data_IF_781058684700
#
_entry.id   IF_781058684700
#
_cell.length_a   1.000
_cell.length_b   1.000
_cell.length_c   1.000
_cell.angle_alpha   90.00
_cell.angle_beta   90.00
_cell.angle_gamma   90.00
#
_symmetry.space_group_name_H-M   'P 1'
#
loop_
_entity.id
_entity.type
_entity.pdbx_description
1 polymer ?
#
# COMPACT_ATOMS: atom_id res chain seq x y z
N UNK A 1 -2.68 2.13 -12.03
CA UNK A 1 -1.79 2.48 -13.55
C UNK A 1 -0.96 3.85 -13.52
N UNK A 2 0.36 3.39 -12.83
CA UNK A 2 1.10 4.80 -12.83
C UNK A 2 2.08 4.79 -14.46
N UNK A 3 2.03 6.26 -15.05
CA UNK A 3 3.26 6.44 -15.90
C UNK A 3 4.07 8.02 -15.41
N UNK A 4 5.57 7.41 -15.51
CA UNK A 4 6.18 8.50 -15.11
C UNK A 4 6.97 8.92 -16.62
N UNK A 5 7.04 10.76 -16.81
CA UNK A 5 7.97 11.09 -17.87
C UNK A 5 9.15 11.79 -16.89
N UNK A 6 10.18 11.65 -17.26
CA UNK A 6 11.20 12.72 -17.39
C UNK A 6 10.41 13.75 -17.56
N UNK A 7 10.26 14.65 -17.18
CA UNK A 7 10.50 16.48 -17.86
C UNK A 7 11.97 16.67 -18.68
N UNK A 8 12.01 15.72 -20.13
CA UNK A 8 12.66 15.96 -20.73
C UNK A 8 12.58 17.71 -21.69
N UNK A 9 13.99 18.13 -21.62
CA UNK A 9 14.82 19.43 -21.94
C UNK A 9 13.72 19.61 -23.56
N UNK A 10 12.23 19.78 -23.27
CA UNK A 10 11.62 20.40 -24.92
C UNK A 10 11.82 21.89 -24.86
N UNK A 11 12.45 22.74 -24.88
CA UNK A 11 13.14 23.95 -25.05
C UNK A 11 11.71 24.94 -24.89
N UNK A 12 10.88 24.80 -24.73
CA UNK A 12 9.65 25.44 -24.51
C UNK A 12 8.55 24.94 -22.94
N UNK A 13 8.86 24.60 -22.40
CA UNK A 13 8.46 24.64 -20.86
C UNK A 13 10.01 23.36 -19.88
N UNK A 14 10.02 24.61 -19.54
CA UNK A 14 11.17 23.86 -17.73
C UNK A 14 10.09 23.53 -17.01
N UNK A 15 10.18 22.40 -16.56
CA UNK A 15 8.88 21.77 -15.47
C UNK A 15 10.54 21.99 -14.59
N UNK A 16 9.82 23.01 -13.93
CA UNK A 16 10.85 23.36 -12.52
C UNK A 16 10.18 22.44 -11.63
N UNK A 17 9.27 21.81 -11.45
CA UNK A 17 8.44 21.09 -10.54
C UNK A 17 7.48 20.16 -10.43
N UNK A 18 7.59 18.92 -9.41
CA UNK A 18 6.83 17.71 -10.18
C UNK A 18 5.23 17.96 -10.10
N UNK A 19 5.17 17.28 -11.19
CA UNK A 19 3.59 17.13 -11.50
C UNK A 19 2.82 15.56 -11.19
N UNK A 20 1.71 16.16 -10.25
CA UNK A 20 0.94 14.47 -10.31
C UNK A 20 -0.27 15.01 -10.88
N UNK A 21 -0.89 14.12 -12.07
CA UNK A 21 -2.07 14.23 -12.15
C UNK A 21 -3.21 13.34 -12.22
N UNK A 22 -3.91 13.19 -11.61
CA UNK A 22 -4.93 12.23 -10.89
C UNK A 22 -5.56 11.58 -12.09
N UNK A 23 -5.97 10.69 -12.79
CA UNK A 23 -7.19 10.52 -13.75
C UNK A 23 -8.13 9.44 -12.87
N UNK A 24 -9.07 9.58 -12.85
CA UNK A 24 -10.39 8.49 -12.01
C UNK A 24 -10.55 9.20 -10.88
N UNK A 25 -11.25 8.41 -9.32
CA UNK A 25 -12.12 9.06 -8.49
C UNK A 25 -10.70 9.10 -7.43
N UNK A 26 -11.29 10.70 -7.34
CA UNK A 26 -10.91 11.52 -5.17
C UNK A 26 -9.85 10.88 -4.87
N UNK A 27 -8.16 10.93 -5.53
CA UNK A 27 -7.39 10.98 -4.75
C UNK A 27 -6.55 12.71 -4.93
N UNK A 28 -6.30 13.15 -4.21
CA UNK A 28 -5.23 14.32 -4.26
C UNK A 28 -4.23 14.71 -5.11
N UNK A 29 -4.14 15.27 -6.02
CA UNK A 29 -3.32 15.66 -6.92
C UNK A 29 -1.94 16.90 -5.95
N UNK A 30 -1.92 16.23 -4.90
CA UNK A 30 -1.08 17.18 -3.66
C UNK A 30 0.02 16.11 -3.02
N UNK A 31 1.15 16.73 -2.13
CA UNK A 31 1.65 16.02 -1.76
C UNK A 31 1.46 15.17 0.01
N UNK A 32 -0.11 14.98 -0.22
CA UNK A 32 -0.62 14.35 0.74
C UNK A 32 -0.86 13.28 0.05
N UNK A 33 -0.95 12.90 -1.13
CA UNK A 33 -1.04 11.59 -1.89
C UNK A 33 0.33 10.59 -1.94
N UNK A 34 0.26 9.33 -1.46
CA UNK A 34 1.41 8.47 -1.39
C UNK A 34 2.27 8.37 -2.31
N UNK A 35 1.93 9.05 -3.81
CA UNK A 35 2.73 8.58 -4.59
C UNK A 35 3.78 9.26 -4.86
N UNK A 36 3.44 10.94 -4.18
CA UNK A 36 4.38 12.07 -3.41
C UNK A 36 5.22 11.45 -2.73
N UNK A 37 4.38 11.34 -1.76
CA UNK A 37 5.49 10.76 -0.30
C UNK A 37 6.32 9.77 -1.16
N UNK A 38 6.01 8.68 -1.70
CA UNK A 38 7.18 8.13 -2.18
C UNK A 38 8.28 8.78 -3.51
N UNK A 39 7.72 9.18 -4.20
CA UNK A 39 8.88 9.89 -4.64
C UNK A 39 9.93 11.26 -3.99
N UNK A 40 9.30 11.51 -2.61
CA UNK A 40 9.73 12.75 -1.64
C UNK A 40 11.10 11.77 -0.81
N UNK A 41 10.82 10.67 -0.82
CA UNK A 41 11.44 9.69 0.32
C UNK A 41 12.46 8.82 -0.96
N UNK A 42 12.42 8.41 -2.07
CA UNK A 42 13.26 8.14 -3.19
C UNK A 42 14.25 9.59 -3.10
N UNK A 43 13.75 10.29 -3.11
CA UNK A 43 14.88 11.61 -3.52
C UNK A 43 15.97 11.90 -2.37
N UNK A 44 15.11 11.71 -1.07
CA UNK A 44 15.97 11.52 0.36
C UNK A 44 17.65 10.50 0.17
N UNK A 45 17.75 10.06 -0.68
CA UNK A 45 18.69 9.14 -1.14
C UNK A 45 19.35 9.19 -2.23
N UNK A 46 19.21 9.51 -3.12
CA UNK A 46 18.88 9.39 -5.23
C UNK A 46 18.62 10.98 -5.36
N UNK A 47 19.25 11.59 -5.97
CA UNK A 47 19.03 11.94 -7.28
C UNK A 47 18.13 11.83 -8.50
N UNK A 48 16.86 12.43 -8.44
CA UNK A 48 16.03 12.44 -9.02
C UNK A 48 15.47 13.54 -9.61
N UNK A 49 15.36 13.75 -11.09
CA UNK A 49 14.43 15.14 -11.74
C UNK A 49 12.95 15.34 -11.36
N UNK A 50 12.70 16.76 -11.71
CA UNK A 50 11.70 16.62 -11.83
C UNK A 50 11.05 15.64 -12.89
N UNK A 51 9.52 15.15 -11.93
CA UNK A 51 9.25 14.46 -12.99
C UNK A 51 7.46 14.43 -13.06
N UNK A 52 6.95 14.39 -14.08
CA UNK A 52 5.73 14.60 -14.64
C UNK A 52 4.73 13.08 -14.47
N UNK A 53 4.04 12.56 -13.54
CA UNK A 53 3.14 11.85 -12.88
C UNK A 53 1.53 11.21 -13.45
N UNK A 54 1.82 10.59 -14.20
CA UNK A 54 0.28 10.47 -14.47
C UNK A 54 0.08 9.02 -13.45
N UNK A 55 -1.64 9.22 -12.87
CA UNK A 55 -1.78 8.03 -11.85
C UNK A 55 -3.28 8.05 -12.32
N UNK A 56 -3.74 6.67 -13.19
CA UNK A 56 -5.13 6.41 -13.22
C UNK A 56 -5.49 5.65 -12.64
N UNK A 57 -6.28 6.07 -11.39
CA UNK A 57 -6.98 6.05 -10.56
C UNK A 57 -8.35 4.70 -10.63
N UNK A 58 -8.18 3.17 -9.73
CA UNK A 58 -9.45 2.44 -10.60
C UNK A 58 -9.66 1.83 -9.14
N UNK A 59 -8.70 1.86 -8.19
CA UNK A 59 -9.55 1.53 -6.94
C UNK A 59 -10.21 2.89 -6.13
N UNK A 60 -10.94 2.36 -5.82
CA UNK A 60 -11.33 3.92 -4.86
C UNK A 60 -11.35 4.42 -3.91
N UNK A 61 -11.09 5.82 -3.77
CA UNK A 61 -10.13 5.94 -2.67
C UNK A 61 -11.10 5.83 -1.40
N UNK A 62 -10.49 5.33 0.43
CA UNK A 62 -11.37 5.43 1.25
C UNK A 62 -12.23 4.13 1.37
N UNK A 63 -11.82 2.94 0.39
CA UNK A 63 -12.70 1.94 0.21
C UNK A 63 -11.72 0.40 1.42
N UNK A 64 -10.90 0.97 1.86
CA UNK A 64 -10.30 -0.34 2.51
C UNK A 64 -9.68 -0.92 1.88
N UNK A 65 -9.49 -1.19 0.50
CA UNK A 65 -8.61 -1.97 -0.59
C UNK A 65 -6.76 -1.98 -0.69
N UNK A 66 -6.55 -0.85 0.18
CA UNK A 66 -5.42 -0.56 -0.32
C UNK A 66 -4.96 0.08 -1.39
N UNK A 67 -5.54 0.92 -1.97
CA UNK A 67 -5.45 1.49 -3.32
C UNK A 67 -4.65 2.26 -3.64
N UNK A 68 -4.21 3.12 -2.61
CA UNK A 68 -3.51 4.29 -2.28
C UNK A 68 -2.00 3.67 -2.17
N UNK A 69 -1.87 2.75 -0.99
CA UNK A 69 -0.86 1.87 -0.88
C UNK A 69 0.16 1.07 -1.84
N UNK A 70 -0.94 0.59 -2.59
CA UNK A 70 -0.53 -0.13 -3.37
C UNK A 70 -0.08 0.89 -4.60
N UNK A 71 -0.50 1.92 -4.85
CA UNK A 71 -0.19 3.07 -5.94
C UNK A 71 1.14 3.31 -5.61
N UNK A 72 1.28 3.81 -4.29
CA UNK A 72 2.61 4.10 -3.67
C UNK A 72 4.25 2.91 -3.86
N UNK A 73 3.31 1.67 -3.41
CA UNK A 73 4.76 0.56 -3.43
C UNK A 73 4.79 0.63 -5.32
N UNK A 74 4.15 0.73 -6.02
CA UNK A 74 4.33 0.49 -7.67
C UNK A 74 5.13 2.02 -8.06
N UNK A 75 5.45 2.79 -7.68
CA UNK A 75 5.79 4.25 -7.61
C UNK A 75 7.27 4.31 -6.97
N UNK A 76 7.53 3.41 -5.78
CA UNK A 76 8.47 2.98 -5.39
C UNK A 76 9.33 2.05 -6.17
N UNK A 77 8.66 1.11 -7.14
CA UNK A 77 9.72 0.11 -7.76
C UNK A 77 9.99 0.85 -9.14
N UNK A 78 8.84 1.50 -9.28
CA UNK A 78 9.33 1.92 -10.93
C UNK A 78 10.29 3.42 -11.16
N UNK A 79 10.45 3.79 -9.21
CA UNK A 79 11.37 5.00 -8.92
C UNK A 79 12.70 4.21 -9.28
N UNK A 80 12.76 2.73 -8.82
CA UNK A 80 14.32 1.49 -8.50
C UNK A 80 14.36 1.01 -9.85
N UNK A 81 13.38 1.48 -10.83
CA UNK A 81 13.51 0.84 -11.89
C UNK A 81 14.34 1.90 -13.35
N UNK A 82 13.91 2.96 -12.91
CA UNK A 82 14.44 4.38 -13.85
C UNK A 82 15.52 4.99 -13.24
N UNK A 83 16.09 5.10 -11.77
CA UNK A 83 16.63 5.49 -11.08
C UNK A 83 17.83 4.96 -10.29
N UNK A 84 17.60 3.33 -9.73
CA UNK A 84 18.37 2.74 -8.99
C UNK A 84 18.44 3.41 -7.74
N UNK A 85 17.81 2.42 -6.82
CA UNK A 85 18.08 2.81 -5.21
C UNK A 85 19.65 2.12 -5.08
N UNK A 86 20.55 3.42 -4.45
CA UNK A 86 21.88 3.06 -3.82
C UNK A 86 21.74 1.90 -3.13
N UNK A 87 20.50 1.73 -2.17
CA UNK A 87 20.77 0.44 -1.22
C UNK A 87 19.77 -0.85 -1.53
N UNK A 88 19.85 -0.74 -2.90
CA UNK A 88 19.00 -1.70 -3.44
C UNK A 88 17.45 -1.79 -3.15
N UNK A 89 16.89 -3.31 -2.95
CA UNK A 89 15.94 -3.82 -2.65
C UNK A 89 15.44 -3.25 -1.05
N UNK A 90 16.74 -3.29 0.09
CA UNK A 90 16.39 -3.27 1.13
C UNK A 90 16.05 -1.52 1.54
N UNK A 91 16.46 -0.49 0.74
CA UNK A 91 16.51 1.09 0.75
C UNK A 91 14.98 1.06 0.04
N UNK A 92 14.36 0.17 -0.67
CA UNK A 92 13.13 0.23 -1.43
C UNK A 92 12.21 -0.22 -0.26
N UNK A 93 12.05 -1.27 0.63
CA UNK A 93 11.24 -1.94 1.53
C UNK A 93 11.56 -0.79 2.36
N UNK A 94 12.90 -0.31 3.25
CA UNK A 94 12.50 0.62 4.07
C UNK A 94 11.69 1.73 3.67
N UNK A 95 11.91 2.15 2.81
CA UNK A 95 10.84 3.35 1.99
C UNK A 95 9.69 3.20 2.30
N UNK A 96 8.70 2.31 1.96
CA UNK A 96 7.37 1.14 2.05
C UNK A 96 7.06 1.09 3.27
N UNK A 97 7.80 0.57 4.49
CA UNK A 97 7.62 0.65 5.94
C UNK A 97 7.58 2.45 6.81
N UNK A 98 8.16 2.83 5.60
CA UNK A 98 7.79 4.36 6.49
C UNK A 98 6.33 5.30 5.90
N UNK A 99 5.90 4.94 4.48
CA UNK A 99 5.25 4.88 3.74
C UNK A 99 3.80 5.11 4.80
N UNK A 100 3.72 3.14 5.28
CA UNK A 100 2.78 2.94 5.91
C UNK A 100 2.88 0.84 5.46
N UNK A 101 2.12 0.07 6.57
CA UNK A 101 1.87 -1.19 6.63
C UNK A 101 1.81 -1.83 5.38
N UNK A 102 1.02 -1.03 5.14
CA UNK A 102 0.20 -2.03 3.70
C UNK A 102 1.22 -1.52 2.54
N UNK A 103 1.89 -0.48 2.24
CA UNK A 103 2.83 -0.15 1.35
C UNK A 103 3.96 -1.20 1.14
N UNK A 104 4.24 -2.02 1.85
CA UNK A 104 5.71 -3.07 2.34
C UNK A 104 4.88 -4.72 1.64
N UNK A 105 3.11 -4.54 1.83
CA UNK A 105 2.25 -6.20 1.34
C UNK A 105 2.80 -6.03 0.04
N UNK A 106 2.61 -4.72 -0.89
CA UNK A 106 2.09 -4.70 -1.82
C UNK A 106 3.53 -4.91 -3.05
N UNK A 107 4.78 -4.82 -2.76
CA UNK A 107 5.98 -4.99 -3.01
C UNK A 107 6.29 -6.39 -3.03
N UNK A 108 5.47 -7.60 -2.07
CA UNK A 108 5.61 -8.67 -2.23
C UNK A 108 4.12 -9.57 -3.26
N UNK A 109 4.87 -10.47 -3.72
CA UNK A 109 3.71 -11.33 -4.92
C UNK A 109 2.42 -11.83 -3.88
N UNK A 110 1.78 -12.02 -3.72
CA UNK A 110 0.42 -12.75 -3.32
C UNK A 110 0.10 -12.90 -1.90
N UNK A 111 -0.38 -13.79 -1.72
CA UNK A 111 -0.66 -13.60 0.17
C UNK A 111 0.08 -14.03 0.94
N UNK A 112 -0.33 -13.10 1.85
CA UNK A 112 0.82 -12.60 3.09
C UNK A 112 0.28 -13.14 4.50
N UNK A 113 0.96 -13.60 5.59
CA UNK A 113 0.49 -13.28 7.45
C UNK A 113 1.14 -11.95 7.38
N UNK A 114 0.67 -10.99 7.91
CA UNK A 114 1.33 -9.83 8.76
C UNK A 114 1.14 -9.89 9.96
N UNK A 115 2.00 -9.44 11.13
CA UNK A 115 2.31 -9.66 12.28
C UNK A 115 2.91 -8.02 12.70
N UNK A 116 2.57 -7.96 14.14
CA UNK A 116 3.07 -6.40 14.25
C UNK A 116 2.11 -5.69 14.03
N UNK A 117 2.44 -4.11 13.49
CA UNK A 117 1.20 -3.47 13.09
C UNK A 117 0.97 -3.87 11.55
N UNK A 118 1.64 -4.42 11.28
CA UNK A 118 1.21 -5.58 10.06
C UNK A 118 2.69 -4.94 8.70
N UNK A 119 3.95 -4.59 9.38
CA UNK A 119 4.91 -4.41 8.97
C UNK A 119 5.83 -5.50 8.61
N UNK A 120 5.76 -6.86 9.56
CA UNK A 120 6.68 -7.97 9.42
C UNK A 120 5.30 -9.32 8.83
N UNK A 121 6.07 -8.89 7.68
CA UNK A 121 5.48 -10.05 6.51
C UNK A 121 6.25 -11.23 6.43
N UNK A 122 5.36 -12.20 6.05
CA UNK A 122 5.33 -14.00 6.22
C UNK A 122 4.79 -14.40 4.90
N UNK A 123 5.43 -15.11 3.91
CA UNK A 123 4.81 -15.76 2.80
C UNK A 123 3.69 -16.35 3.51
N UNK A 124 2.58 -16.15 2.88
CA UNK A 124 1.60 -17.48 3.06
C UNK A 124 1.66 -18.54 2.52
N UNK A 125 1.49 -20.25 3.41
CA UNK A 125 1.61 -21.48 2.12
C UNK A 125 0.33 -21.02 1.30
N UNK A 126 0.96 -21.95 -0.11
CA UNK A 126 0.18 -21.86 -1.06
C UNK A 126 -0.47 -23.61 -0.89
N UNK A 127 -1.68 -23.70 -1.32
CA UNK A 127 -2.76 -23.13 -1.21
C UNK A 127 -3.66 -22.73 -0.34
N UNK A 128 -3.84 -21.59 0.50
CA UNK A 128 -4.08 -21.20 1.63
C UNK A 128 -5.88 -21.62 1.52
N UNK A 129 -6.45 -21.53 0.72
CA UNK A 129 -7.83 -22.38 0.09
C UNK A 129 -8.16 -23.80 -0.61
N UNK A 130 -6.91 -24.48 -0.20
CA UNK A 130 -7.45 -25.96 -1.05
C UNK A 130 -7.05 -26.38 -2.54
N UNK A 131 -6.63 -25.24 -3.25
CA UNK A 131 -6.05 -25.15 -4.24
C UNK A 131 -6.99 -25.21 -5.37
N UNK A 132 -8.48 -24.84 -4.76
CA UNK A 132 -9.72 -23.64 -5.24
C UNK A 132 -9.02 -22.15 -5.57
N UNK A 133 -10.14 -22.30 -6.32
CA UNK A 133 -9.91 -20.28 -6.64
C UNK A 133 -11.08 -19.77 -5.51
N UNK A 134 -10.62 -19.20 -4.50
CA UNK A 134 -11.34 -17.78 -3.86
C UNK A 134 -12.16 -16.77 -4.73
N UNK A 135 -13.79 -17.12 -4.56
CA UNK A 135 -14.28 -16.06 -5.29
C UNK A 135 -14.90 -15.04 -4.39
N UNK A 136 -14.38 -13.67 -4.43
CA UNK A 136 -14.87 -12.71 -3.42
C UNK A 136 -15.70 -11.75 -3.69
N UNK A 137 -16.49 -11.57 -3.56
CA UNK A 137 -17.62 -10.14 -4.27
C UNK A 137 -17.51 -9.04 -2.79
N UNK A 138 -16.86 -8.04 -3.94
CA UNK A 138 -16.89 -6.94 -3.20
C UNK A 138 -17.93 -5.51 -3.15
N UNK A 139 -18.72 -5.42 -1.35
CA UNK A 139 -19.47 -4.39 -1.95
C UNK A 139 -18.62 -2.72 -1.00
N UNK A 140 -19.19 -2.22 -2.26
CA UNK A 140 -18.03 -0.87 -1.70
C UNK A 140 -19.85 0.03 -1.95
N UNK A 141 -19.90 0.63 -0.86
CA UNK A 141 -20.78 1.72 -0.30
C UNK A 141 -20.01 2.89 -0.71
N UNK A 142 -21.27 3.81 -1.70
CA UNK A 142 -20.50 5.11 -1.86
C UNK A 142 -20.41 6.04 -0.67
N UNK A 143 -20.56 5.67 0.59
CA UNK A 143 -19.47 6.06 2.09
C UNK A 143 -17.98 5.43 1.80
N UNK A 144 -17.34 6.67 2.15
CA UNK A 144 -15.85 6.38 2.66
C UNK A 144 -15.69 6.33 3.46
N UNK A 145 -15.67 5.80 4.91
CA UNK A 145 -14.68 5.79 5.93
C UNK A 145 -13.04 5.99 5.96
N UNK A 146 -13.16 7.48 6.77
CA UNK A 146 -11.69 7.63 7.59
C UNK A 146 -11.11 6.41 8.32
N UNK A 147 -10.15 5.95 8.41
CA UNK A 147 -9.61 4.69 8.78
C UNK A 147 -8.93 4.97 10.16
N UNK A 148 -8.68 5.89 10.61
CA UNK A 148 -8.39 6.69 11.80
C UNK A 148 -9.25 6.70 12.41
N UNK A 149 -10.79 7.43 12.14
CA UNK A 149 -11.86 7.73 13.14
C UNK A 149 -12.45 6.09 13.32
N UNK A 150 -12.69 5.18 12.20
CA UNK A 150 -12.88 3.76 12.51
C UNK A 150 -12.49 2.98 14.02
N UNK A 151 -10.88 3.32 13.83
CA UNK A 151 -10.51 2.81 14.60
C UNK A 151 -10.60 3.05 15.90
N UNK A 152 -10.54 4.42 15.85
CA UNK A 152 -10.81 4.82 17.15
C UNK A 152 -12.36 5.23 17.66
N UNK A 153 -13.07 4.70 17.02
CA UNK A 153 -14.44 4.38 17.52
C UNK A 153 -14.69 3.23 18.03
N UNK A 154 -13.64 2.05 17.45
CA UNK A 154 -13.73 0.57 18.42
C UNK A 154 -12.97 0.63 19.33
N UNK A 155 -12.12 1.66 19.73
CA UNK A 155 -10.95 1.65 20.89
C UNK A 155 -11.80 1.23 22.25
N UNK A 156 -12.94 1.99 22.86
CA UNK A 156 -13.60 1.82 23.82
C UNK A 156 -14.33 0.21 23.69
N UNK A 157 -14.96 -0.16 22.53
CA UNK A 157 -15.46 -1.48 22.72
C UNK A 157 -14.95 -2.66 23.09
N UNK A 158 -13.27 -2.43 22.37
CA UNK A 158 -12.39 -3.62 22.71
C UNK A 158 -11.23 -3.95 23.60
N UNK A 159 -11.19 -2.76 24.50
CA UNK A 159 -11.39 -2.80 26.16
C UNK A 159 -11.95 -3.32 27.03
N UNK A 160 -12.91 -3.60 26.96
CA UNK A 160 -14.25 -4.33 28.03
C UNK A 160 -14.01 -5.79 28.25
N UNK A 161 -13.61 -6.19 27.01
CA UNK A 161 -13.48 -7.99 27.23
C UNK A 161 -12.42 -8.71 27.16
N UNK A 162 -12.56 -9.95 28.26
CA UNK A 162 -11.73 -10.90 28.30
C UNK A 162 -10.57 -11.31 27.11
N UNK A 163 -9.25 -10.49 27.04
CA UNK A 163 -8.27 -10.18 25.69
C UNK A 163 -7.95 -11.61 25.76
N UNK A 164 -8.32 -13.00 25.82
CA UNK A 164 -7.65 -14.03 25.70
C UNK A 164 -7.63 -14.63 24.44
N UNK A 165 -7.87 -14.11 23.64
CA UNK A 165 -8.05 -14.15 22.18
C UNK A 165 -7.32 -13.32 21.27
N UNK A 166 -6.54 -12.84 21.80
CA UNK A 166 -5.06 -12.35 21.25
C UNK A 166 -4.09 -13.30 20.55
N UNK A 167 -4.26 -12.97 18.92
CA UNK A 167 -2.85 -13.57 18.42
C UNK A 167 -1.42 -13.56 19.18
N UNK A 168 -1.10 -14.61 19.99
CA UNK A 168 0.04 -14.76 20.61
C UNK A 168 1.31 -15.35 19.55
N UNK A 169 1.97 -14.30 19.00
CA UNK A 169 2.55 -15.02 18.05
C UNK A 169 2.19 -15.34 16.77
N UNK A 170 2.94 -14.79 15.52
CA UNK A 170 2.84 -15.18 14.05
C UNK A 170 2.59 -16.80 13.63
N UNK A 171 2.12 -17.87 14.66
CA UNK A 171 1.97 -18.98 15.09
C UNK A 171 1.32 -19.20 13.85
N UNK A 172 1.49 -20.22 13.03
CA UNK A 172 0.72 -20.84 11.54
C UNK A 172 -0.13 -21.46 12.22
N UNK A 173 -1.33 -20.91 11.89
CA UNK A 173 -2.89 -21.66 12.20
C UNK A 173 -2.73 -21.88 10.67
N UNK A 174 -2.82 -23.61 11.07
CA UNK A 174 -2.96 -24.86 10.24
C UNK A 174 -4.48 -24.52 9.34
N UNK A 175 -4.62 -25.02 7.96
CA UNK A 175 -5.65 -25.22 7.40
C UNK A 175 -7.31 -25.17 8.05
N UNK A 176 -7.45 -25.89 8.96
CA UNK A 176 -8.48 -26.26 9.67
C UNK A 176 -8.68 -24.91 10.52
N UNK A 177 -7.89 -24.61 10.99
CA UNK A 177 -8.24 -23.73 11.66
C UNK A 177 -8.72 -22.16 11.24
N UNK A 178 -8.15 -21.66 10.05
CA UNK A 178 -9.11 -20.83 9.20
C UNK A 178 -10.50 -20.46 8.40
N UNK A 179 -10.68 -21.60 8.44
CA UNK A 179 -12.14 -21.56 8.29
C UNK A 179 -13.17 -21.55 9.04
N UNK A 180 -12.91 -22.00 10.19
CA UNK A 180 -13.44 -22.27 11.75
C UNK A 180 -13.30 -20.96 12.39
N UNK A 181 -12.61 -19.99 11.63
CA UNK A 181 -12.03 -18.50 12.66
C UNK A 181 -13.04 -17.15 11.86
N UNK A 182 -13.77 -17.97 11.01
CA UNK A 182 -14.18 -16.40 10.21
C UNK A 182 -15.69 -16.55 10.17
N UNK A 183 -16.13 -17.43 11.70
CA UNK A 183 -17.79 -17.48 11.88
C UNK A 183 -18.04 -16.67 12.91
N UNK A 184 -17.26 -14.90 13.03
CA UNK A 184 -18.16 -13.28 13.77
C UNK A 184 -17.56 -12.76 13.10
#
# INVERSE_FOLDING_TARGET
TIGVASAKDDASTSVEQDRLQVIGTGAPETADNLVMQALALARSTRSIPPLEIELTKRIPSRAGLGGGSSDAAAMLVLLDDLFKAPGGVEEVYSHAQQLGSDVTFFLGSGAAVACGRGEKLRDAPQPLLGGDLAHFVLLIPEIGIDTRAAYASLSPHLTSGDSRSTFQGCEFVEKSDWVGSLHN
#
